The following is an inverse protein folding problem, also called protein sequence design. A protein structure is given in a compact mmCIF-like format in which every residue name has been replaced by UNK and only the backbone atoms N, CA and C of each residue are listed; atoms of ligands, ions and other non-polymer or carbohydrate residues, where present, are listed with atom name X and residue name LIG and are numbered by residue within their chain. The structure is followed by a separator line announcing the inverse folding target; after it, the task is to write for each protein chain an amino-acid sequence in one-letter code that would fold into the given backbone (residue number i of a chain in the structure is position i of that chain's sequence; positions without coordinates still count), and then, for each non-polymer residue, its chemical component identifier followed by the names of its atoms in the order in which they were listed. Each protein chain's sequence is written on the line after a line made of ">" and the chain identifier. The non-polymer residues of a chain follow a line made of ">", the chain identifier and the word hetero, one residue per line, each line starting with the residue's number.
data_IF_774383795658
#
_entry.id   IF_774383795658
#
_cell.length_a   1.000
_cell.length_b   1.000
_cell.length_c   1.000
_cell.angle_alpha   90.00
_cell.angle_beta   90.00
_cell.angle_gamma   90.00
#
_symmetry.space_group_name_H-M   'P 1'
#
loop_
_entity.id
_entity.type
_entity.pdbx_description
1 polymer ?
#
# COMPACT_ATOMS: atom_id res chain seq x y z
N UNK A 1 7.97 1.07 -43.22
CA UNK A 1 9.27 0.92 -42.63
C UNK A 1 9.47 2.05 -41.89
N UNK A 2 9.53 2.76 -40.56
CA UNK A 2 9.96 3.88 -39.83
C UNK A 2 11.76 3.46 -39.86
N UNK A 3 12.53 3.92 -40.43
CA UNK A 3 13.71 3.74 -40.20
C UNK A 3 14.14 5.02 -38.61
N UNK A 4 14.02 4.48 -37.51
CA UNK A 4 14.20 4.85 -36.79
C UNK A 4 15.82 5.53 -36.92
N UNK A 5 16.14 6.20 -36.98
CA UNK A 5 17.53 7.07 -36.72
C UNK A 5 18.15 7.58 -35.43
N UNK A 6 19.10 6.64 -35.43
CA UNK A 6 19.69 6.73 -33.67
C UNK A 6 20.45 8.05 -33.62
N UNK A 7 20.67 8.58 -32.84
CA UNK A 7 21.88 9.74 -32.27
C UNK A 7 23.19 9.78 -32.83
N UNK A 8 23.11 10.82 -33.16
CA UNK A 8 24.93 11.03 -33.69
C UNK A 8 26.25 10.19 -33.13
N UNK A 9 25.98 10.36 -31.50
CA UNK A 9 27.22 9.47 -30.76
C UNK A 9 27.34 7.76 -30.37
N UNK A 10 25.64 7.54 -30.87
CA UNK A 10 25.77 6.00 -31.41
C UNK A 10 26.51 5.24 -32.15
N UNK A 11 27.11 5.95 -33.28
CA UNK A 11 27.57 5.90 -34.33
C UNK A 11 29.38 6.36 -34.27
N UNK A 12 30.35 5.67 -33.40
CA UNK A 12 31.56 5.83 -33.41
C UNK A 12 32.30 4.13 -33.03
N UNK A 13 32.24 3.58 -33.79
CA UNK A 13 33.34 2.74 -33.79
C UNK A 13 33.42 1.90 -32.44
N UNK A 14 32.67 0.27 -32.82
CA UNK A 14 33.24 -1.10 -32.43
C UNK A 14 34.19 -1.16 -30.62
N UNK A 15 32.76 -0.48 -29.71
CA UNK A 15 32.91 -0.98 -28.67
C UNK A 15 31.57 -0.52 -28.43
N UNK A 16 31.06 -1.61 -27.06
CA UNK A 16 29.44 -1.27 -26.75
C UNK A 16 29.09 0.22 -26.78
N UNK A 17 28.42 0.73 -27.60
CA UNK A 17 27.61 2.16 -27.14
C UNK A 17 27.58 2.55 -25.97
N UNK A 18 28.92 2.88 -24.73
CA UNK A 18 28.70 2.73 -23.37
C UNK A 18 28.49 4.28 -23.32
N UNK A 19 27.45 4.67 -21.82
CA UNK A 19 26.66 5.57 -21.33
C UNK A 19 27.96 5.82 -20.00
N UNK A 20 28.28 7.01 -19.78
CA UNK A 20 29.08 7.08 -18.35
C UNK A 20 28.36 8.26 -17.92
N UNK A 21 28.09 7.86 -16.52
CA UNK A 21 26.78 8.46 -15.39
C UNK A 21 28.18 8.89 -13.89
N UNK A 22 27.85 9.82 -13.08
CA UNK A 22 28.68 10.06 -11.97
C UNK A 22 27.50 10.41 -11.21
N UNK A 23 27.22 9.84 -10.14
CA UNK A 23 26.32 9.90 -9.13
C UNK A 23 26.63 9.65 -7.95
N UNK A 24 27.09 11.42 -7.39
CA UNK A 24 27.45 12.00 -6.15
C UNK A 24 28.96 11.07 -6.08
N UNK A 25 29.53 11.79 -7.22
CA UNK A 25 30.80 11.32 -7.48
C UNK A 25 31.02 9.91 -7.76
N UNK A 26 30.37 8.69 -7.91
CA UNK A 26 30.44 7.36 -8.16
C UNK A 26 30.41 7.38 -9.77
N UNK A 27 31.29 7.30 -10.24
CA UNK A 27 31.63 7.45 -12.08
C UNK A 27 30.83 5.65 -12.37
N UNK A 28 30.40 5.89 -12.98
CA UNK A 28 29.60 4.04 -13.39
C UNK A 28 29.63 4.33 -15.08
N UNK A 29 30.16 3.24 -15.97
CA UNK A 29 29.80 3.05 -17.28
C UNK A 29 28.74 1.98 -17.80
N UNK A 30 28.04 1.99 -18.20
CA UNK A 30 26.70 1.37 -18.35
C UNK A 30 27.03 0.89 -20.40
N UNK A 31 26.31 -0.14 -20.63
CA UNK A 31 26.18 -0.13 -22.25
C UNK A 31 24.45 0.28 -22.36
N UNK A 32 24.76 0.94 -23.79
CA UNK A 32 22.99 1.65 -23.71
C UNK A 32 22.28 0.38 -24.24
N UNK A 33 22.51 -0.96 -24.64
CA UNK A 33 21.95 -2.29 -24.73
C UNK A 33 21.23 -2.45 -23.28
N UNK A 34 21.71 -2.06 -22.16
CA UNK A 34 21.08 -2.75 -20.69
C UNK A 34 20.26 -1.44 -20.33
N UNK A 35 20.45 -0.28 -20.98
CA UNK A 35 19.67 1.03 -20.57
C UNK A 35 18.61 0.56 -21.69
N UNK A 36 18.62 0.60 -22.55
CA UNK A 36 17.41 0.19 -23.59
C UNK A 36 16.45 -0.61 -22.74
N UNK A 37 16.72 -1.75 -22.42
CA UNK A 37 15.80 -2.44 -21.35
C UNK A 37 14.64 -2.43 -20.68
N UNK A 38 14.79 -0.95 -20.56
CA UNK A 38 13.85 0.20 -19.45
C UNK A 38 14.06 1.68 -19.83
N UNK A 39 13.29 1.59 -21.12
CA UNK A 39 13.47 2.94 -21.94
C UNK A 39 12.42 4.20 -21.11
N UNK A 40 11.16 3.86 -19.79
CA UNK A 40 11.15 4.91 -19.23
C UNK A 40 11.67 5.36 -17.83
N UNK A 41 12.96 5.31 -17.40
CA UNK A 41 13.30 4.92 -16.33
C UNK A 41 14.85 6.16 -17.02
N UNK A 42 15.02 7.19 -15.59
CA UNK A 42 16.07 8.22 -15.85
C UNK A 42 16.72 8.04 -16.55
N UNK A 43 17.76 6.42 -16.63
CA UNK A 43 18.67 6.50 -17.44
C UNK A 43 18.57 6.07 -18.24
N UNK A 44 17.27 5.36 -18.46
CA UNK A 44 16.94 4.80 -20.02
C UNK A 44 16.39 6.49 -21.18
N UNK A 45 16.05 7.29 -20.49
CA UNK A 45 15.93 8.58 -21.46
C UNK A 45 16.89 8.85 -21.24
N UNK A 46 18.11 8.93 -21.20
CA UNK A 46 19.47 9.58 -21.56
C UNK A 46 19.34 8.93 -22.79
N UNK A 47 19.36 7.65 -23.51
CA UNK A 47 19.25 7.20 -25.16
C UNK A 47 18.50 8.05 -25.82
N UNK A 48 17.39 9.00 -25.54
CA UNK A 48 16.63 9.46 -26.14
C UNK A 48 16.99 11.23 -26.47
N UNK A 49 18.16 11.60 -25.79
CA UNK A 49 17.71 12.73 -25.60
C UNK A 49 18.98 13.49 -26.80
N UNK A 50 18.67 14.51 -27.59
CA UNK A 50 18.88 14.94 -28.57
C UNK A 50 19.99 16.09 -28.59
N UNK A 51 19.60 17.24 -27.79
CA UNK A 51 20.18 18.18 -27.10
C UNK A 51 20.16 18.56 -25.68
N UNK A 52 21.09 19.43 -25.53
CA UNK A 52 21.82 19.89 -24.50
C UNK A 52 20.62 20.20 -23.07
N UNK A 53 19.72 20.74 -23.79
CA UNK A 53 18.77 21.22 -22.94
C UNK A 53 17.64 19.67 -22.39
N UNK A 54 17.33 18.75 -23.60
CA UNK A 54 16.67 17.51 -23.01
C UNK A 54 17.94 16.89 -22.58
N UNK A 55 19.11 16.66 -21.81
CA UNK A 55 19.78 16.32 -21.27
C UNK A 55 19.94 16.89 -19.52
N UNK A 56 19.78 18.40 -19.77
CA UNK A 56 19.71 18.64 -18.30
C UNK A 56 18.09 18.44 -17.92
N UNK A 57 17.55 18.08 -18.82
CA UNK A 57 15.71 17.86 -18.08
C UNK A 57 15.65 16.64 -17.18
N UNK A 58 17.15 15.47 -17.53
CA UNK A 58 17.06 14.11 -17.16
C UNK A 58 18.16 13.98 -15.80
N UNK A 59 19.44 15.18 -16.12
CA UNK A 59 20.37 14.90 -15.34
C UNK A 59 20.97 16.30 -14.56
N UNK A 60 21.56 16.68 -13.71
CA UNK A 60 21.89 18.05 -12.82
C UNK A 60 22.60 18.61 -13.87
N UNK A 61 24.06 17.58 -14.28
CA UNK A 61 24.95 18.46 -14.80
C UNK A 61 25.61 17.60 -16.03
N UNK A 62 26.01 18.07 -17.11
CA UNK A 62 26.53 17.77 -17.76
C UNK A 62 28.05 17.70 -18.81
N UNK A 63 28.95 17.05 -18.60
CA UNK A 63 30.49 17.51 -18.78
C UNK A 63 30.60 16.99 -20.48
N UNK A 64 30.45 17.89 -21.69
CA UNK A 64 30.55 17.68 -22.88
C UNK A 64 31.84 17.21 -22.53
N UNK A 65 32.99 17.18 -22.29
CA UNK A 65 34.35 16.69 -22.27
C UNK A 65 34.70 15.47 -22.14
N UNK A 66 34.18 15.12 -21.05
CA UNK A 66 33.83 13.51 -20.71
C UNK A 66 33.13 12.90 -20.89
N UNK A 67 32.30 13.50 -21.74
CA UNK A 67 30.35 13.04 -22.20
C UNK A 67 30.04 12.01 -20.86
N UNK A 68 29.94 12.69 -19.73
CA UNK A 68 29.86 12.18 -18.53
C UNK A 68 28.39 12.94 -18.16
N UNK A 69 27.11 12.30 -17.99
CA UNK A 69 26.29 12.76 -17.05
C UNK A 69 26.19 12.61 -15.60
N UNK A 70 25.97 13.92 -14.98
CA UNK A 70 26.30 14.13 -13.48
C UNK A 70 24.74 13.87 -13.05
N UNK A 71 24.63 13.36 -11.81
CA UNK A 71 23.12 13.32 -10.86
C UNK A 71 23.84 13.66 -9.32
N UNK A 72 23.24 14.79 -8.79
CA UNK A 72 23.15 14.86 -7.01
C UNK A 72 22.71 14.40 -6.27
N UNK A 73 23.01 12.82 -6.37
CA UNK A 73 21.89 11.96 -5.75
C UNK A 73 23.13 10.50 -5.01
N UNK A 74 22.40 10.03 -3.95
CA UNK A 74 23.59 9.41 -2.84
C UNK A 74 24.02 7.79 -3.75
N UNK A 75 25.03 8.00 -4.09
CA UNK A 75 26.18 6.98 -4.46
C UNK A 75 26.00 5.57 -3.80
N UNK A 76 25.62 5.69 -2.45
CA UNK A 76 25.89 4.54 -1.53
C UNK A 76 24.51 3.41 -1.87
N UNK A 77 23.50 4.23 -2.52
CA UNK A 77 21.86 3.43 -3.53
C UNK A 77 21.91 3.31 -4.49
N UNK A 78 23.09 3.61 -5.41
CA UNK A 78 22.99 3.99 -6.61
C UNK A 78 23.60 2.33 -7.25
N UNK A 79 24.55 1.60 -6.13
CA UNK A 79 24.61 0.08 -6.62
C UNK A 79 23.34 -0.75 -6.89
N UNK A 80 22.15 -0.39 -6.36
CA UNK A 80 21.22 -1.46 -6.33
C UNK A 80 20.37 -0.63 -7.84
N UNK A 81 19.96 0.39 -7.67
CA UNK A 81 19.80 0.67 -9.64
C UNK A 81 20.73 0.29 -10.19
N UNK A 82 21.71 0.25 -10.14
CA UNK A 82 22.91 -0.63 -11.09
C UNK A 82 22.36 -2.27 -11.36
N UNK A 83 22.35 -3.19 -9.99
CA UNK A 83 21.63 -4.42 -10.12
C UNK A 83 20.19 -4.31 -10.79
N UNK A 84 19.74 -3.84 -10.49
CA UNK A 84 18.15 -3.41 -11.63
C UNK A 84 18.48 -3.38 -13.08
N UNK A 85 19.23 -2.97 -13.58
CA UNK A 85 19.56 -2.87 -15.00
C UNK A 85 19.93 -3.99 -15.33
N UNK A 86 21.18 -5.00 -14.75
CA UNK A 86 21.71 -6.24 -14.64
C UNK A 86 20.85 -7.29 -14.75
N UNK A 87 19.43 -7.26 -13.76
CA UNK A 87 18.88 -8.78 -13.41
C UNK A 87 17.23 -8.12 -13.89
N UNK A 88 16.97 -7.24 -14.08
CA UNK A 88 15.76 -6.46 -14.24
C UNK A 88 14.65 -6.93 -12.76
N UNK A 89 15.32 -7.09 -11.80
CA UNK A 89 14.54 -6.87 -10.52
C UNK A 89 15.43 -5.93 -9.06
N UNK A 90 14.19 -5.79 -8.72
CA UNK A 90 14.95 -4.87 -7.26
C UNK A 90 15.29 -6.03 -5.87
N UNK A 91 16.42 -5.85 -5.46
CA UNK A 91 16.77 -6.51 -4.05
C UNK A 91 17.09 -4.97 -2.97
N UNK A 92 17.05 -5.54 -2.03
CA UNK A 92 17.08 -4.27 -0.88
C UNK A 92 18.09 -5.57 0.40
N UNK A 93 18.49 -4.69 1.02
CA UNK A 93 19.36 -5.00 2.02
C UNK A 93 18.60 -4.92 3.22
N UNK A 94 18.56 -5.63 4.20
CA UNK A 94 17.82 -5.74 5.71
C UNK A 94 17.99 -4.47 6.50
N UNK A 95 19.32 -3.72 6.33
CA UNK A 95 19.71 -2.20 7.17
C UNK A 95 19.52 -1.41 6.81
N UNK A 96 18.90 -0.94 5.42
CA UNK A 96 18.39 -0.17 4.59
C UNK A 96 17.57 0.34 4.80
N UNK A 97 17.09 1.75 4.84
CA UNK A 97 16.02 3.10 5.04
C UNK A 97 15.22 2.68 4.28
N UNK A 98 13.95 2.25 4.17
CA UNK A 98 13.10 1.81 3.44
C UNK A 98 12.59 2.93 3.03
N UNK A 99 12.45 4.36 3.38
CA UNK A 99 11.95 5.51 3.13
C UNK A 99 12.99 5.78 2.14
N UNK A 100 14.29 6.68 2.82
CA UNK A 100 15.45 6.76 1.21
C UNK A 100 15.60 6.18 0.52
N UNK A 101 14.98 4.27 0.32
CA UNK A 101 15.29 3.94 -0.68
C UNK A 101 13.63 4.14 -1.76
N UNK A 102 12.68 4.66 -1.12
CA UNK A 102 11.46 4.42 -1.89
C UNK A 102 11.62 5.71 -2.46
N UNK A 103 12.15 6.90 -2.05
CA UNK A 103 12.94 8.04 -2.81
C UNK A 103 13.52 8.06 -3.96
N UNK A 104 15.01 7.24 -3.75
CA UNK A 104 16.00 7.14 -4.51
C UNK A 104 15.16 6.19 -5.74
N UNK A 105 14.57 5.50 -5.52
CA UNK A 105 13.71 4.32 -6.81
C UNK A 105 12.69 5.12 -7.93
N UNK A 106 12.14 5.95 -6.81
CA UNK A 106 10.90 6.98 -7.63
C UNK A 106 11.60 7.75 -8.32
N UNK A 107 13.15 8.83 -7.93
CA UNK A 107 14.08 9.02 -8.65
C UNK A 107 14.33 8.99 -9.61
N UNK A 108 14.90 7.61 -9.51
CA UNK A 108 14.86 6.51 -10.82
C UNK A 108 14.15 6.13 -12.05
N UNK A 109 12.66 6.33 -11.57
CA UNK A 109 11.85 6.10 -12.36
C UNK A 109 11.73 4.50 -12.19
N UNK A 110 11.58 3.86 -11.42
CA UNK A 110 11.81 2.56 -11.38
C UNK A 110 10.57 1.78 -10.62
N UNK A 111 9.40 1.32 -10.71
CA UNK A 111 8.55 0.84 -10.08
C UNK A 111 9.02 -0.26 -9.50
N UNK A 112 8.15 -0.16 -8.03
CA UNK A 112 8.07 -1.44 -6.85
C UNK A 112 7.91 -2.31 -7.05
N UNK A 113 6.94 -2.60 -8.47
CA UNK A 113 6.43 -4.03 -8.81
C UNK A 113 7.83 -4.49 -9.23
N UNK A 114 8.87 -4.19 -9.71
CA UNK A 114 9.71 -5.21 -9.64
C UNK A 114 10.72 -5.32 -8.78
N UNK A 115 10.13 -5.44 -7.75
CA UNK A 115 11.11 -6.04 -6.35
C UNK A 115 11.00 -7.50 -6.52
N UNK A 116 12.02 -8.62 -6.16
CA UNK A 116 11.30 -9.86 -6.19
C UNK A 116 10.54 -9.73 -4.59
N UNK A 117 9.74 -11.30 -4.73
CA UNK A 117 9.81 -12.14 -3.47
C UNK A 117 10.28 -11.89 -2.48
N UNK A 118 11.39 -11.97 -2.58
CA UNK A 118 12.39 -12.12 -1.10
C UNK A 118 12.57 -11.28 -0.65
N UNK A 119 12.42 -9.40 -1.11
CA UNK A 119 12.57 -8.76 -0.79
C UNK A 119 10.88 -7.59 -0.43
N UNK A 120 10.04 -8.34 -1.30
CA UNK A 120 8.68 -7.26 -1.46
C UNK A 120 8.04 -6.97 -0.37
N UNK A 121 7.47 -8.54 0.44
CA UNK A 121 7.32 -8.67 1.96
C UNK A 121 7.93 -7.56 2.83
N UNK A 122 9.26 -7.19 3.46
CA UNK A 122 9.80 -7.12 4.18
C UNK A 122 9.55 -5.53 3.94
N UNK A 123 9.96 -5.13 2.57
CA UNK A 123 10.03 -3.55 2.06
C UNK A 123 8.51 -3.21 2.45
N UNK A 124 7.63 -3.79 2.21
CA UNK A 124 6.00 -3.22 1.82
C UNK A 124 5.44 -3.04 3.79
N UNK A 125 5.93 -4.18 4.62
CA UNK A 125 5.89 -4.11 5.90
C UNK A 125 6.46 -3.04 6.66
N UNK A 126 7.94 -2.57 6.14
CA UNK A 126 8.53 -1.54 6.95
C UNK A 126 7.94 -0.30 6.56
N UNK A 127 8.01 -0.20 5.01
CA UNK A 127 7.43 1.24 4.94
C UNK A 127 6.05 1.08 5.05
N UNK A 128 5.06 0.64 5.21
CA UNK A 128 3.81 0.70 6.38
C UNK A 128 4.17 1.39 7.56
N UNK A 129 5.10 0.71 8.00
CA UNK A 129 5.60 1.01 9.84
C UNK A 129 5.79 2.36 9.57
N UNK A 130 6.50 2.92 8.95
CA UNK A 130 7.19 4.20 8.69
C UNK A 130 6.17 5.39 8.37
N UNK A 131 4.82 5.19 7.46
CA UNK A 131 3.94 5.77 6.94
C UNK A 131 3.27 5.58 8.27
N UNK A 132 3.32 4.94 9.01
CA UNK A 132 2.21 4.79 10.88
C UNK A 132 3.26 5.52 11.40
N UNK A 133 4.33 5.72 11.64
CA UNK A 133 4.79 6.28 12.79
C UNK A 133 5.23 8.08 12.68
N UNK A 134 5.04 8.25 11.20
CA UNK A 134 4.50 9.77 10.71
C UNK A 134 3.40 10.45 10.81
N UNK A 135 2.28 9.77 11.19
CA UNK A 135 0.69 10.02 11.22
C UNK A 135 0.85 10.65 12.87
N UNK A 136 1.69 9.14 13.61
CA UNK A 136 1.32 9.37 14.71
C UNK A 136 1.89 10.98 15.61
N UNK A 137 3.36 11.31 15.07
CA UNK A 137 3.77 13.07 15.37
C UNK A 137 2.99 13.74 14.15
N UNK A 138 1.91 14.12 13.73
CA UNK A 138 1.13 14.83 13.40
C UNK A 138 -0.21 14.67 14.23
N UNK A 139 -0.54 13.45 14.73
CA UNK A 139 -1.85 13.50 15.40
C UNK A 139 -2.04 13.28 16.86
N UNK A 140 -0.79 14.13 17.67
CA UNK A 140 -0.99 14.26 18.58
C UNK A 140 -2.03 15.19 19.66
N UNK A 141 -2.93 15.43 18.68
CA UNK A 141 -4.31 16.28 19.60
C UNK A 141 -5.10 15.42 18.79
N UNK A 142 -5.70 13.94 18.88
CA UNK A 142 -6.79 13.64 19.10
C UNK A 142 -6.97 12.20 19.43
N UNK A 143 -7.43 11.83 20.70
CA UNK A 143 -8.15 10.37 21.05
C UNK A 143 -8.13 8.93 20.67
N UNK A 144 -8.14 8.54 21.71
CA UNK A 144 -7.98 7.12 22.10
C UNK A 144 -8.81 6.73 21.56
N UNK A 145 -9.22 5.48 20.46
CA UNK A 145 -9.65 4.39 20.62
C UNK A 145 -9.02 3.55 20.10
N UNK A 146 -8.40 2.37 21.33
CA UNK A 146 -7.81 0.89 20.71
C UNK A 146 -8.41 0.35 19.69
N UNK A 147 -8.86 -0.71 19.09
CA UNK A 147 -8.67 -2.28 19.27
C UNK A 147 -7.51 -2.93 19.00
N UNK A 148 -7.00 -3.77 20.10
CA UNK A 148 -5.94 -4.29 19.78
C UNK A 148 -5.39 -4.93 18.39
N UNK A 149 -4.01 -4.50 17.52
CA UNK A 149 -3.47 -5.25 16.31
C UNK A 149 -3.44 -6.34 16.06
N UNK A 150 -3.20 -7.17 17.90
CA UNK A 150 -2.47 -8.39 18.01
C UNK A 150 -3.69 -9.00 17.02
N UNK A 151 -4.92 -8.90 17.03
CA UNK A 151 -6.03 -9.73 16.54
C UNK A 151 -5.95 -9.82 15.25
N UNK A 152 -5.47 -8.88 14.89
CA UNK A 152 -5.91 -8.47 13.26
C UNK A 152 -4.79 -9.49 12.21
N UNK A 153 -3.67 -9.37 13.03
CA UNK A 153 -2.53 -10.04 12.60
C UNK A 153 -2.55 -12.01 12.57
N UNK A 154 -3.06 -12.21 13.32
CA UNK A 154 -3.41 -13.93 13.25
C UNK A 154 -4.99 -13.84 12.10
N UNK A 155 -5.57 -13.18 11.69
CA UNK A 155 -6.60 -12.92 11.06
C UNK A 155 -5.98 -12.95 9.68
N UNK A 156 -4.69 -12.15 9.38
CA UNK A 156 -4.06 -12.12 7.95
C UNK A 156 -3.53 -13.13 7.64
N UNK A 157 -3.24 -14.05 8.86
CA UNK A 157 -2.04 -15.52 8.58
C UNK A 157 -3.24 -16.12 8.29
N UNK A 158 -4.94 -16.27 8.39
CA UNK A 158 -5.48 -17.14 7.99
C UNK A 158 -5.80 -16.89 6.53
N UNK A 159 -6.13 -15.73 6.16
CA UNK A 159 -6.74 -15.51 4.73
C UNK A 159 -5.78 -15.92 3.99
N UNK A 160 -4.44 -15.81 4.01
CA UNK A 160 -3.49 -16.87 2.83
C UNK A 160 -4.01 -18.13 2.54
N UNK A 161 -4.33 -18.78 3.53
CA UNK A 161 -4.39 -20.45 3.45
C UNK A 161 -5.93 -20.87 2.48
N UNK A 162 -6.79 -19.88 2.14
CA UNK A 162 -8.06 -20.26 1.70
C UNK A 162 -8.19 -19.89 0.12
N UNK A 163 -6.86 -19.43 -0.34
CA UNK A 163 -7.02 -19.35 -1.86
C UNK A 163 -6.85 -20.25 -2.69
N UNK A 164 -7.24 -21.34 -2.35
CA UNK A 164 -7.34 -22.77 -3.43
C UNK A 164 -8.46 -23.27 -3.59
N UNK A 165 -9.53 -22.81 -2.59
CA UNK A 165 -11.17 -23.72 -3.00
C UNK A 165 -12.28 -22.35 -3.51
N UNK A 166 -12.81 -23.19 -4.35
CA UNK A 166 -13.60 -22.48 -5.53
C UNK A 166 -15.20 -21.96 -4.47
N UNK A 167 -15.08 -22.14 -3.50
CA UNK A 167 -16.71 -21.43 -2.50
C UNK A 167 -16.03 -20.25 -2.20
N UNK A 168 -14.64 -19.73 -1.78
CA UNK A 168 -14.30 -18.24 -1.22
C UNK A 168 -14.76 -17.06 -1.27
N UNK A 169 -15.44 -17.37 -2.64
CA UNK A 169 -16.11 -15.81 -2.69
C UNK A 169 -17.35 -15.46 -2.25
N UNK A 170 -17.99 -16.28 -1.45
CA UNK A 170 -19.30 -16.10 -0.82
C UNK A 170 -18.57 -15.78 0.82
N UNK A 171 -18.02 -16.97 0.70
CA UNK A 171 -17.77 -16.75 2.29
C UNK A 171 -16.52 -15.32 2.49
N UNK A 172 -16.03 -15.08 1.43
CA UNK A 172 -15.64 -13.33 1.32
C UNK A 172 -16.13 -12.22 1.18
N UNK A 173 -17.41 -12.58 0.55
CA UNK A 173 -18.35 -11.32 0.23
C UNK A 173 -19.22 -10.97 2.03
N UNK A 174 -19.60 -12.29 2.86
CA UNK A 174 -20.01 -12.20 4.20
C UNK A 174 -18.78 -11.52 4.83
N UNK A 175 -18.06 -11.79 4.61
CA UNK A 175 -16.71 -11.74 5.51
C UNK A 175 -16.31 -10.14 5.38
N UNK A 176 -16.27 -9.52 4.46
CA UNK A 176 -15.95 -8.16 3.61
C UNK A 176 -17.48 -7.76 4.25
N UNK A 177 -18.66 -8.05 4.19
CA UNK A 177 -20.03 -7.53 4.20
C UNK A 177 -20.04 -7.11 6.28
N UNK A 178 -19.74 -7.92 6.79
CA UNK A 178 -19.24 -7.78 8.56
C UNK A 178 -18.28 -6.90 8.71
N UNK A 179 -17.55 -7.04 8.38
CA UNK A 179 -16.07 -6.04 8.61
C UNK A 179 -16.11 -4.41 7.96
N UNK A 180 -17.17 -4.32 7.04
CA UNK A 180 -17.00 -2.71 6.59
C UNK A 180 -18.40 -2.65 6.08
N UNK A 181 -18.58 -1.42 7.04
CA UNK A 181 -19.95 -1.10 6.91
C UNK A 181 -20.49 -0.53 5.37
N UNK A 182 -19.04 0.39 4.82
CA UNK A 182 -18.98 0.99 4.22
C UNK A 182 -18.93 0.66 2.48
N UNK A 183 -19.08 -0.50 2.25
CA UNK A 183 -18.58 -0.92 1.01
C UNK A 183 -19.75 -1.27 -0.06
N UNK A 184 -20.79 -1.27 0.32
CA UNK A 184 -22.09 -1.40 -0.39
C UNK A 184 -23.56 -1.59 0.31
N UNK A 185 -24.29 -1.16 -0.60
CA UNK A 185 -25.76 -0.97 -0.70
C UNK A 185 -26.63 -1.70 0.77
N UNK A 186 -26.38 -3.44 0.33
CA UNK A 186 -26.72 -4.34 1.39
C UNK A 186 -25.87 -4.11 2.74
N UNK A 187 -24.54 -3.67 2.50
CA UNK A 187 -23.70 -3.84 3.72
C UNK A 187 -24.12 -2.74 4.66
N UNK A 188 -24.64 -1.42 4.57
CA UNK A 188 -25.49 -0.30 4.88
C UNK A 188 -26.60 -0.88 5.43
N UNK A 189 -27.22 -1.37 4.76
CA UNK A 189 -28.75 -2.17 5.21
C UNK A 189 -28.46 -3.27 6.70
N UNK A 190 -27.25 -3.84 6.34
CA UNK A 190 -27.47 -5.04 7.28
C UNK A 190 -26.97 -4.13 8.49
N UNK A 191 -26.10 -2.95 8.67
CA UNK A 191 -25.51 -2.73 9.51
C UNK A 191 -26.75 -1.39 10.39
N UNK A 192 -27.48 -0.76 9.70
CA UNK A 192 -28.55 -0.18 10.27
C UNK A 192 -30.24 -1.23 10.71
N UNK A 193 -29.90 -2.62 9.98
CA UNK A 193 -31.20 -3.55 10.73
C UNK A 193 -29.70 -3.65 12.18
N UNK A 194 -28.83 -4.36 12.21
CA UNK A 194 -28.16 -4.51 13.50
C UNK A 194 -28.16 -3.37 14.50
N UNK A 195 -28.20 -2.27 14.18
CA UNK A 195 -27.99 -1.32 14.98
C UNK A 195 -29.58 -0.90 15.82
N UNK A 196 -30.32 -1.00 14.44
CA UNK A 196 -31.84 -1.33 15.48
C UNK A 196 -32.44 -2.09 16.40
N UNK A 197 -31.76 -3.32 16.12
CA UNK A 197 -31.71 -4.68 16.90
C UNK A 197 -31.41 -4.41 18.66
N UNK A 198 -30.36 -3.34 18.46
CA UNK A 198 -29.27 -3.30 19.05
C UNK A 198 -30.25 -2.11 20.41
N UNK A 199 -30.67 -1.49 19.35
CA UNK A 199 -31.47 -0.08 20.16
C UNK A 199 -32.96 -0.45 21.10
N UNK A 200 -33.31 -1.71 20.27
CA UNK A 200 -34.79 -2.17 20.75
C UNK A 200 -34.21 -2.79 22.02
N UNK A 201 -33.25 -3.80 21.90
CA UNK A 201 -33.23 -4.60 22.81
C UNK A 201 -32.91 -3.90 24.01
N UNK A 202 -32.42 -2.48 23.95
CA UNK A 202 -31.53 -1.78 25.38
C UNK A 202 -32.65 -0.88 25.43
N UNK A 203 -33.41 -0.89 24.83
CA UNK A 203 -34.98 -0.10 24.93
C UNK A 203 -35.60 -0.81 26.15
N UNK A 204 -36.04 -2.74 25.54
CA UNK A 204 -36.65 -3.50 26.00
C UNK A 204 -36.29 -3.36 27.19
N UNK A 205 -35.26 -3.81 27.30
CA UNK A 205 -34.06 -3.41 29.21
C UNK A 205 -34.59 -2.44 30.06
N UNK A 206 -34.36 -1.50 29.25
CA UNK A 206 -34.38 -0.13 30.29
C UNK A 206 -36.06 -0.26 30.87
N UNK A 207 -36.92 -0.79 29.52
CA UNK A 207 -38.76 -0.49 30.44
C UNK A 207 -39.17 -1.88 31.24
N UNK A 208 -38.15 -2.99 31.01
CA UNK A 208 -38.44 -4.30 32.07
C UNK A 208 -37.30 -4.02 33.22
N UNK A 209 -36.79 -2.85 33.55
CA UNK A 209 -36.12 -2.49 34.08
C UNK A 209 -36.74 -1.65 35.24
N UNK A 210 -37.28 -0.78 34.78
CA UNK A 210 -38.68 0.28 35.60
C UNK A 210 -39.78 -0.58 35.81
N UNK A 211 -39.64 -1.05 37.42
CA UNK A 211 -40.94 -1.44 37.55
C UNK A 211 -42.87 -0.96 37.72
N UNK A 212 -42.74 0.48 37.19
CA UNK A 212 -43.72 1.00 37.49
C UNK A 212 -44.08 0.99 35.87
N UNK A 213 -43.54 0.32 34.91
CA UNK A 213 -44.04 -0.09 33.68
C UNK A 213 -44.68 -1.77 33.46
N UNK A 214 -44.63 -2.52 34.68
CA UNK A 214 -44.92 -3.40 34.50
C UNK A 214 -46.48 -3.59 35.09
N UNK A 215 -46.96 -2.65 35.59
CA UNK A 215 -48.57 -2.48 36.22
C UNK A 215 -49.66 -2.14 35.59
N UNK A 216 -49.28 -1.91 34.12
CA UNK A 216 -50.20 -1.58 33.27
C UNK A 216 -50.42 -2.15 32.22
N UNK A 217 -51.04 -3.57 32.15
CA UNK A 217 -50.95 -4.04 30.89
C UNK A 217 -51.79 -5.50 30.90
N UNK A 218 -52.48 -6.04 31.86
CA UNK A 218 -53.32 -7.14 31.74
C UNK A 218 -54.16 -7.41 33.06
N UNK A 219 -55.28 -6.65 33.08
CA UNK A 219 -56.63 -7.55 33.71
C UNK A 219 -57.98 -7.20 33.35
N UNK A 220 -58.89 -7.65 32.85
CA UNK A 220 -59.59 -8.41 33.46
C UNK A 220 -60.18 -9.68 32.88
N UNK A 221 -59.36 -11.23 33.43
CA UNK A 221 -60.85 -12.09 33.43
C UNK A 221 -60.42 -12.96 34.71
N UNK A 222 -61.38 -12.66 35.54
CA UNK A 222 -62.08 -13.52 37.28
C UNK A 222 -60.75 -14.36 37.75
N UNK A 223 -61.44 -14.12 39.07
CA UNK A 223 -62.17 -15.15 39.74
C UNK A 223 -62.82 -14.24 41.18
N UNK A 224 -64.48 -14.40 41.14
CA UNK A 224 -65.04 -14.48 41.98
C UNK A 224 -64.58 -15.63 43.13
N UNK A 225 -63.94 -14.86 44.63
CA UNK A 225 -64.32 -16.17 45.60
C UNK A 225 -65.66 -15.78 46.68
N UNK A 226 -66.61 -16.71 46.33
CA UNK A 226 -67.45 -16.59 47.16
C UNK A 226 -66.77 -17.43 48.25
N UNK A 227 -66.86 -17.00 49.39
CA UNK A 227 -66.33 -17.31 51.38
C UNK A 227 -67.91 -17.55 51.42
N UNK A 228 -68.48 -18.18 51.30
CA UNK A 228 -70.26 -18.81 52.30
C UNK A 228 -70.28 -18.67 53.53
N UNK A 229 -71.11 -18.15 53.90
CA UNK A 229 -71.55 -18.64 55.70
C UNK A 229 -71.33 -19.65 56.70
N UNK A 230 -71.19 -19.01 57.79
CA UNK A 230 -72.27 -19.96 58.70
C UNK A 230 -71.12 -19.63 60.17
N UNK A 231 -71.63 -18.98 61.12
CA UNK A 231 -73.29 -18.97 61.84
C UNK A 231 -73.22 -17.48 62.95
#
# INVERSE_FOLDING_TARGET
>A
MVKERLPSWVLQDSDEALVHVNVGGLKRSLCCDTLKKFPDTRLGKLLACDSEEDILKVCDDYDVQQKEFYFDRNPGLFPYVLHFYQTGKLHIMEELCVFSFSQEIEYWGINEFFLDSCCSYRFHDRKLEGSRHHSWDEDSDVSSVDTSVDEISDLNRDMKHFQEVRHGNIRKCLWLTLENPGYSIPSKMFSLVSISVLLSSVSIMCINSIPECKVQGYSPHETVTITVSDA
#
